data_IF_990535494376
#
_entry.id   IF_990535494376
#
_cell.length_a   1.000
_cell.length_b   1.000
_cell.length_c   1.000
_cell.angle_alpha   90.00
_cell.angle_beta   90.00
_cell.angle_gamma   90.00
#
_symmetry.space_group_name_H-M   'P 1'
#
loop_
_entity.id
_entity.type
_entity.pdbx_description
1 polymer ?
#
# COMPACT_ATOMS: atom_id res chain seq x y z
N UNK A 1 -6.89 36.42 -2.02
CA UNK A 1 -5.87 34.82 -1.98
C UNK A 1 -6.33 34.45 -3.81
N UNK A 2 -4.81 34.39 -3.69
CA UNK A 2 -4.35 33.76 -5.05
C UNK A 2 -5.39 32.41 -5.18
N UNK A 3 -5.97 31.97 -6.36
CA UNK A 3 -6.69 31.48 -6.41
C UNK A 3 -6.17 30.11 -7.26
N UNK A 4 -5.13 29.63 -6.90
CA UNK A 4 -4.65 28.27 -7.53
C UNK A 4 -5.34 27.79 -8.77
N UNK A 5 -4.77 28.12 -9.92
CA UNK A 5 -5.37 27.32 -11.19
C UNK A 5 -5.97 25.81 -10.91
N UNK A 6 -6.84 25.25 -10.59
CA UNK A 6 -7.49 23.87 -10.71
C UNK A 6 -6.84 22.84 -11.48
N UNK A 7 -5.85 23.69 -12.48
CA UNK A 7 -4.88 22.24 -13.47
C UNK A 7 -3.86 22.25 -12.88
N UNK A 8 -3.10 23.09 -11.80
CA UNK A 8 -1.85 22.48 -10.83
C UNK A 8 -2.27 22.22 -9.79
N UNK A 9 -3.38 21.67 -9.25
CA UNK A 9 -4.02 20.97 -8.26
C UNK A 9 -3.68 19.47 -8.48
N UNK A 10 -2.92 19.05 -7.68
CA UNK A 10 -2.49 17.27 -7.42
C UNK A 10 -2.85 16.97 -6.38
N UNK A 11 -4.16 15.69 -7.03
CA UNK A 11 -5.11 15.13 -5.80
C UNK A 11 -4.47 14.08 -5.04
N UNK A 12 -4.40 14.20 -3.86
CA UNK A 12 -4.07 13.62 -2.74
C UNK A 12 -4.94 11.99 -2.94
N UNK A 13 -3.66 11.21 -2.20
CA UNK A 13 -4.33 9.16 -2.12
C UNK A 13 -3.35 8.71 -1.22
N UNK A 14 -4.65 7.97 -0.43
CA UNK A 14 -3.26 7.16 0.66
C UNK A 14 -3.13 5.39 0.64
N UNK A 15 -4.02 4.82 -0.70
CA UNK A 15 -4.02 3.63 -0.69
C UNK A 15 -4.29 3.61 -2.10
N UNK A 16 -5.43 4.17 -2.74
CA UNK A 16 -5.19 3.55 -4.46
C UNK A 16 -6.19 4.75 -4.62
N UNK A 17 -6.12 4.81 -6.00
CA UNK A 17 -6.55 6.05 -6.98
C UNK A 17 -6.90 5.76 -8.16
N UNK A 18 -8.11 6.30 -8.61
CA UNK A 18 -8.35 5.63 -10.25
C UNK A 18 -7.47 6.82 -11.36
N UNK A 19 -6.96 6.39 -12.09
CA UNK A 19 -6.38 7.30 -12.96
C UNK A 19 -7.15 8.43 -13.46
N UNK A 20 -8.50 8.08 -13.82
CA UNK A 20 -8.97 9.45 -13.98
C UNK A 20 -9.40 10.53 -12.95
N UNK A 21 -8.70 10.39 -11.59
CA UNK A 21 -9.22 10.96 -10.72
C UNK A 21 -8.04 11.98 -10.32
N UNK A 22 -6.95 11.45 -10.98
CA UNK A 22 -5.46 11.92 -10.96
C UNK A 22 -5.18 13.19 -11.28
N UNK A 23 -4.29 14.09 -11.45
CA UNK A 23 -3.87 15.47 -12.52
C UNK A 23 -3.52 15.03 -13.75
N UNK A 24 -4.37 15.24 -14.84
CA UNK A 24 -3.83 14.87 -16.12
C UNK A 24 -3.76 15.72 -17.05
N UNK A 25 -2.29 15.50 -17.94
CA UNK A 25 -1.69 16.20 -18.72
C UNK A 25 -1.56 15.35 -20.31
N UNK A 26 -2.28 15.42 -21.23
CA UNK A 26 -2.41 14.58 -22.79
C UNK A 26 -3.26 13.38 -22.60
N UNK A 27 -3.33 12.96 -21.31
CA UNK A 27 -4.86 11.72 -21.01
C UNK A 27 -6.11 12.21 -21.16
N UNK A 28 -6.79 11.53 -21.40
CA UNK A 28 -8.13 11.92 -21.54
C UNK A 28 -9.23 10.88 -21.42
N UNK A 29 -10.39 10.90 -20.31
CA UNK A 29 -10.97 9.66 -20.01
C UNK A 29 -11.82 9.05 -20.73
N UNK A 30 -11.66 8.06 -20.67
CA UNK A 30 -12.15 6.87 -21.42
C UNK A 30 -13.30 6.12 -20.90
N UNK A 31 -14.52 5.95 -20.59
CA UNK A 31 -15.37 4.80 -20.46
C UNK A 31 -14.82 3.82 -20.81
N UNK A 32 -14.50 2.76 -20.13
CA UNK A 32 -14.66 1.04 -19.92
C UNK A 32 -15.02 0.39 -19.08
N UNK A 33 -15.65 -0.37 -19.37
CA UNK A 33 -16.60 -1.25 -18.34
C UNK A 33 -15.41 -2.87 -17.96
N UNK A 34 -14.52 -2.81 -18.40
CA UNK A 34 -13.81 -3.82 -17.80
C UNK A 34 -12.25 -2.94 -16.75
N UNK A 35 -12.40 -1.67 -16.42
CA UNK A 35 -11.86 -0.78 -15.74
C UNK A 35 -12.29 -1.06 -14.91
N UNK A 36 -11.81 -0.32 -13.89
CA UNK A 36 -12.30 -0.40 -11.90
C UNK A 36 -12.99 1.29 -12.42
N UNK A 37 -14.41 1.17 -11.84
CA UNK A 37 -14.98 2.37 -11.38
C UNK A 37 -15.70 2.62 -12.81
N UNK A 38 -15.42 1.63 -14.05
CA UNK A 38 -16.09 1.75 -15.41
C UNK A 38 -15.55 2.88 -16.18
N UNK A 39 -14.04 3.31 -15.91
CA UNK A 39 -13.36 4.74 -16.49
C UNK A 39 -11.83 4.22 -16.38
N UNK A 40 -11.13 4.97 -17.39
CA UNK A 40 -9.75 4.68 -17.37
C UNK A 40 -9.31 6.18 -18.08
N UNK A 41 -8.00 6.09 -17.97
CA UNK A 41 -7.55 7.20 -19.40
C UNK A 41 -6.78 6.80 -20.40
N UNK A 42 -6.81 7.37 -21.25
CA UNK A 42 -6.13 6.99 -23.03
C UNK A 42 -5.87 7.87 -23.50
N UNK A 43 -4.17 8.12 -23.86
CA UNK A 43 -2.85 8.78 -24.48
C UNK A 43 -3.34 8.65 -26.03
N UNK A 44 -4.85 8.02 -26.55
CA UNK A 44 -5.41 8.07 -28.14
C UNK A 44 -4.35 9.01 -29.09
N UNK A 45 -5.36 10.19 -28.18
CA UNK A 45 -5.56 11.40 -28.94
C UNK A 45 -4.31 12.33 -29.14
N UNK A 46 -3.27 12.29 -27.98
CA UNK A 46 -2.58 12.99 -27.46
C UNK A 46 -0.52 12.19 -28.07
N UNK A 47 -0.79 10.79 -28.32
CA UNK A 47 -0.17 10.02 -28.21
C UNK A 47 0.67 9.53 -27.34
N UNK A 48 0.90 10.45 -26.04
CA UNK A 48 1.63 10.59 -24.81
C UNK A 48 0.76 11.49 -23.75
N UNK A 49 0.35 10.85 -22.64
CA UNK A 49 -0.21 11.43 -21.30
C UNK A 49 0.82 11.16 -19.75
N UNK A 50 0.52 12.02 -19.28
CA UNK A 50 0.59 11.82 -17.53
C UNK A 50 -0.45 12.06 -16.62
N UNK A 51 -0.23 11.44 -15.76
CA UNK A 51 -1.06 11.53 -14.64
C UNK A 51 0.10 11.65 -13.29
N UNK A 52 -0.60 12.31 -12.40
CA UNK A 52 0.07 12.85 -11.30
C UNK A 52 -1.01 12.67 -10.26
N UNK A 53 -0.45 12.11 -8.91
CA UNK A 53 -1.33 12.24 -7.94
C UNK A 53 0.06 12.22 -6.73
N UNK A 54 -0.99 12.49 -5.04
CA UNK A 54 0.07 13.29 -3.95
C UNK A 54 -0.06 11.83 -3.21
N UNK A 55 1.12 11.26 -2.68
CA UNK A 55 0.84 10.07 -1.88
C UNK A 55 1.00 10.73 -0.20
N UNK A 56 -0.26 10.39 0.45
CA UNK A 56 -0.49 11.04 1.33
C UNK A 56 -0.35 10.27 2.95
N UNK A 57 -0.46 8.92 2.93
CA UNK A 57 0.22 7.87 3.49
C UNK A 57 1.41 7.90 4.32
N UNK A 58 1.41 7.06 5.19
CA UNK A 58 2.55 7.43 6.58
C UNK A 58 3.83 7.02 5.40
N UNK A 59 5.18 7.15 5.88
CA UNK A 59 6.26 6.80 5.05
C UNK A 59 6.39 5.64 5.28
N UNK A 60 7.08 5.28 4.46
CA UNK A 60 7.96 3.81 4.70
C UNK A 60 7.80 2.91 2.91
N UNK A 61 7.76 1.49 3.00
CA UNK A 61 8.14 0.61 1.82
C UNK A 61 6.44 0.30 1.21
N UNK A 62 6.45 0.50 0.09
CA UNK A 62 5.10 -0.21 -0.33
C UNK A 62 5.47 -0.57 -2.06
N UNK A 63 4.59 -2.06 -1.68
CA UNK A 63 3.99 -2.19 -3.33
C UNK A 63 3.31 -1.62 -3.81
N UNK A 64 3.58 -1.37 -5.09
CA UNK A 64 2.73 -0.21 -5.98
C UNK A 64 2.61 -0.87 -7.32
N UNK A 65 1.04 -1.12 -7.24
CA UNK A 65 0.44 -1.71 -8.58
C UNK A 65 -0.01 -1.10 -9.08
N UNK A 66 0.28 -0.66 -10.60
CA UNK A 66 -0.45 -0.03 -11.67
C UNK A 66 -1.38 -0.69 -12.97
N UNK A 67 -2.59 -0.28 -12.53
CA UNK A 67 -3.20 -1.18 -13.58
C UNK A 67 -3.31 -1.07 -14.92
N UNK A 68 -3.32 -1.27 -16.06
CA UNK A 68 -2.98 -0.67 -17.24
C UNK A 68 -3.50 -2.40 -18.43
N UNK A 69 -4.00 -1.31 -19.49
CA UNK A 69 -4.48 -2.32 -20.70
C UNK A 69 -3.27 -2.71 -21.48
N UNK A 70 -3.08 -4.17 -21.70
CA UNK A 70 -2.23 -4.61 -22.66
C UNK A 70 -2.32 -4.95 -23.59
N UNK A 71 -2.63 -4.62 -24.88
CA UNK A 71 -3.52 -4.49 -25.91
C UNK A 71 -2.63 -5.10 -27.10
N UNK A 72 -2.37 -6.62 -27.79
CA UNK A 72 -1.81 -7.20 -28.12
C UNK A 72 -1.95 -6.31 -29.52
N UNK A 73 -1.94 -5.10 -30.19
CA UNK A 73 -2.08 -4.89 -31.56
C UNK A 73 -1.52 -3.36 -31.22
N UNK A 74 -0.43 -3.12 -30.64
CA UNK A 74 0.68 -2.07 -29.98
C UNK A 74 1.48 -2.33 -28.59
N UNK A 75 2.08 -1.78 -28.66
CA UNK A 75 3.51 -1.62 -27.64
C UNK A 75 3.13 -0.52 -26.51
N UNK A 76 2.30 -0.12 -25.84
CA UNK A 76 2.87 1.37 -25.38
C UNK A 76 3.62 0.92 -24.04
N UNK A 77 4.60 2.48 -23.84
CA UNK A 77 5.39 2.49 -23.08
C UNK A 77 4.86 3.00 -22.14
N UNK A 78 5.28 2.87 -20.77
CA UNK A 78 5.29 3.06 -19.34
C UNK A 78 6.06 3.18 -18.78
N UNK A 79 6.20 5.11 -17.72
CA UNK A 79 6.92 5.26 -16.88
C UNK A 79 6.89 5.88 -15.66
N UNK A 80 7.16 4.99 -14.98
CA UNK A 80 7.05 5.32 -13.28
C UNK A 80 8.18 6.47 -12.56
N UNK A 81 7.51 7.63 -12.37
CA UNK A 81 7.76 8.46 -11.49
C UNK A 81 7.77 8.79 -10.05
N UNK A 82 8.75 8.63 -9.35
CA UNK A 82 8.39 9.67 -7.70
C UNK A 82 9.45 10.64 -7.79
N UNK A 83 8.82 11.64 -7.24
CA UNK A 83 9.03 13.10 -7.56
C UNK A 83 10.60 13.30 -8.44
N UNK A 84 9.77 13.50 -10.01
CA UNK A 84 10.79 13.12 -11.25
C UNK A 84 11.88 12.41 -11.27
N UNK A 85 11.81 11.73 -10.50
CA UNK A 85 13.12 10.66 -10.50
C UNK A 85 12.51 9.49 -10.77
N UNK A 86 12.79 8.63 -11.85
CA UNK A 86 12.95 7.64 -12.94
C UNK A 86 12.56 6.16 -11.65
N UNK A 87 11.21 5.59 -12.12
CA UNK A 87 11.20 4.64 -10.96
C UNK A 87 11.30 3.03 -11.68
N UNK A 88 10.51 3.40 -12.58
CA UNK A 88 10.73 2.26 -13.72
C UNK A 88 10.11 2.36 -14.79
N UNK A 89 10.74 1.29 -15.91
CA UNK A 89 10.09 1.72 -17.56
C UNK A 89 9.32 0.24 -17.75
N UNK A 90 8.10 -0.19 -18.16
CA UNK A 90 7.96 -0.72 -18.78
C UNK A 90 7.35 -0.73 -20.35
N UNK A 91 7.19 -1.98 -21.25
CA UNK A 91 6.56 -1.89 -22.46
C UNK A 91 5.37 -2.67 -22.30
N UNK A 92 3.76 -2.87 -22.77
CA UNK A 92 2.87 -3.48 -23.01
C UNK A 92 2.56 -4.17 -24.22
N UNK A 93 3.93 -5.36 -23.84
CA UNK A 93 3.74 -5.77 -25.17
C UNK A 93 4.19 -7.50 -25.26
N UNK A 94 2.43 -7.79 -24.07
CA UNK A 94 2.58 -9.60 -23.52
C UNK A 94 1.32 -9.62 -24.66
N UNK A 95 1.34 -10.74 -25.22
CA UNK A 95 -0.13 -11.44 -25.97
C UNK A 95 -0.62 -12.18 -24.87
N UNK A 96 -1.72 -11.05 -24.21
CA UNK A 96 -2.93 -11.60 -23.91
C UNK A 96 -4.42 -12.17 -24.04
N UNK A 97 -4.30 -12.44 -25.51
CA UNK A 97 -5.40 -13.08 -26.20
C UNK A 97 -6.06 -12.00 -27.14
N UNK A 98 -6.15 -10.67 -26.54
CA UNK A 98 -7.20 -9.54 -27.32
C UNK A 98 -6.15 -8.04 -27.65
N UNK A 99 -6.60 -7.67 -28.62
CA UNK A 99 -6.51 -6.14 -29.28
C UNK A 99 -7.19 -5.36 -28.83
N UNK A 100 -8.18 -4.94 -27.50
CA UNK A 100 -9.19 -4.25 -27.16
C UNK A 100 -9.01 -4.21 -25.53
N UNK A 101 -8.80 -3.32 -25.27
CA UNK A 101 -8.66 -2.89 -23.57
C UNK A 101 -9.68 -3.56 -22.96
N UNK A 102 -10.27 -4.79 -23.01
CA UNK A 102 -10.87 -5.71 -22.15
C UNK A 102 -10.34 -6.39 -20.81
N UNK A 103 -11.24 -7.29 -20.55
CA UNK A 103 -10.59 -7.91 -19.23
C UNK A 103 -9.62 -8.78 -19.04
N UNK A 104 -9.90 -9.26 -20.28
CA UNK A 104 -8.46 -10.04 -20.94
C UNK A 104 -6.97 -9.33 -20.85
N UNK A 105 -6.92 -7.96 -21.18
CA UNK A 105 -5.69 -7.21 -21.68
C UNK A 105 -5.51 -5.94 -20.63
N UNK A 106 -6.63 -6.02 -19.47
CA UNK A 106 -6.47 -4.83 -18.15
C UNK A 106 -5.54 -6.17 -17.17
N UNK A 107 -3.89 -5.69 -17.35
CA UNK A 107 -3.13 -6.36 -16.09
C UNK A 107 -2.60 -5.81 -15.47
N UNK A 108 -1.21 -5.57 -14.54
CA UNK A 108 -0.99 -4.86 -13.97
C UNK A 108 0.53 -4.74 -13.75
N UNK A 109 1.39 -4.10 -13.54
CA UNK A 109 2.76 -3.46 -13.21
C UNK A 109 3.25 -3.42 -11.51
N UNK A 110 4.03 -4.39 -11.43
CA UNK A 110 4.32 -3.66 -9.82
C UNK A 110 6.15 -3.26 -9.53
N UNK A 111 6.13 -2.51 -8.90
CA UNK A 111 7.57 -1.90 -8.24
C UNK A 111 7.53 -1.98 -7.17
N UNK A 112 8.24 -1.72 -6.12
CA UNK A 112 8.65 -1.76 -4.54
C UNK A 112 8.99 -0.43 -4.41
N UNK A 113 8.30 0.91 -3.70
CA UNK A 113 8.67 2.07 -3.65
C UNK A 113 9.03 2.11 -2.33
N UNK A 114 10.35 3.31 -1.77
CA UNK A 114 10.25 3.75 -0.77
C UNK A 114 9.84 5.30 -0.96
N UNK A 115 8.25 5.56 -0.39
CA UNK A 115 7.54 6.92 -0.43
C UNK A 115 7.76 7.37 1.05
N UNK A 116 7.81 8.78 0.93
CA UNK A 116 7.55 9.94 2.25
C UNK A 116 6.12 10.68 1.89
N UNK A 117 5.41 10.47 3.10
CA UNK A 117 4.08 11.53 2.34
C UNK A 117 4.51 12.51 2.08
N UNK A 118 3.85 13.14 1.26
CA UNK A 118 3.81 14.18 0.21
C UNK A 118 4.68 13.99 -1.06
N UNK A 119 5.28 12.62 -1.31
CA UNK A 119 5.80 12.57 -2.32
C UNK A 119 4.98 12.51 -3.57
N UNK A 120 4.97 12.84 -4.84
CA UNK A 120 4.25 12.96 -5.93
C UNK A 120 4.86 11.51 -6.59
N UNK A 121 3.64 10.88 -6.74
CA UNK A 121 3.61 9.73 -7.74
C UNK A 121 3.37 9.91 -9.40
N UNK A 122 3.87 10.07 -10.23
CA UNK A 122 3.25 10.11 -11.83
C UNK A 122 3.83 8.66 -12.46
N UNK A 123 2.86 8.64 -13.27
CA UNK A 123 2.91 7.61 -14.80
C UNK A 123 3.01 8.32 -16.06
N UNK A 124 3.63 7.90 -16.69
CA UNK A 124 3.57 8.92 -18.22
C UNK A 124 3.10 7.38 -18.79
N UNK A 125 2.65 7.68 -19.90
CA UNK A 125 2.28 6.78 -21.17
C UNK A 125 2.48 7.25 -22.54
N UNK A 126 2.93 6.05 -23.05
CA UNK A 126 3.33 6.81 -24.98
C UNK A 126 2.69 5.78 -25.65
N UNK A 127 1.77 6.21 -26.48
CA UNK A 127 1.46 5.48 -27.47
C UNK A 127 2.00 4.19 -28.27
N UNK A 128 2.03 3.35 -28.72
CA UNK A 128 2.45 2.65 -29.99
C UNK A 128 1.45 1.88 -30.93
N UNK A 129 1.54 2.27 -31.81
CA UNK A 129 0.24 1.95 -32.74
C UNK A 129 -0.73 1.91 -32.43
N UNK A 130 -1.91 0.71 -32.38
CA UNK A 130 -3.09 0.91 -31.37
C UNK A 130 -3.44 0.89 -30.09
N UNK A 131 -2.31 0.37 -29.30
CA UNK A 131 -2.47 0.37 -28.01
C UNK A 131 -2.28 1.77 -27.79
N UNK A 132 -3.24 1.95 -27.16
CA UNK A 132 -3.49 3.64 -26.92
C UNK A 132 -3.12 4.10 -25.24
N UNK A 133 -1.80 3.40 -24.46
CA UNK A 133 -1.44 3.68 -23.72
C UNK A 133 -2.57 3.58 -22.40
N UNK A 134 -3.46 2.63 -22.13
CA UNK A 134 -4.81 2.84 -21.21
C UNK A 134 -4.39 3.02 -20.02
N UNK A 135 -4.57 3.52 -18.95
CA UNK A 135 -4.47 3.48 -17.30
C UNK A 135 -5.32 3.84 -16.62
N UNK A 136 -5.76 2.80 -15.92
CA UNK A 136 -6.89 2.53 -15.00
C UNK A 136 -6.31 2.89 -14.02
N UNK A 137 -5.50 2.48 -12.58
CA UNK A 137 -5.62 2.74 -11.27
C UNK A 137 -4.21 2.81 -10.91
N UNK A 138 -4.14 3.43 -9.63
CA UNK A 138 -2.86 3.22 -8.59
C UNK A 138 -2.98 2.50 -7.66
N UNK A 139 -2.46 1.60 -7.37
CA UNK A 139 -2.37 0.71 -5.82
C UNK A 139 -1.41 0.60 -4.64
N UNK A 140 -1.50 1.05 -3.62
CA UNK A 140 -0.36 0.85 -2.73
C UNK A 140 -0.39 -0.02 -1.73
N UNK A 141 0.28 -1.19 -1.58
CA UNK A 141 0.22 -1.84 -0.54
C UNK A 141 1.17 -1.50 0.32
N UNK A 142 1.29 -1.56 1.57
CA UNK A 142 2.34 -0.94 2.73
C UNK A 142 2.94 -2.20 2.84
N UNK A 143 4.26 -2.35 2.61
CA UNK A 143 5.04 -3.39 3.07
C UNK A 143 5.12 -3.45 4.64
N UNK A 144 5.13 -4.49 4.96
CA UNK A 144 5.16 -4.45 6.80
C UNK A 144 6.72 -4.89 6.68
N UNK A 145 7.31 -3.76 7.56
CA UNK A 145 8.69 -3.79 7.63
C UNK A 145 9.07 -4.40 8.93
N UNK A 146 7.61 -5.22 9.60
CA UNK A 146 7.82 -5.71 10.84
C UNK A 146 7.43 -7.19 10.66
N UNK A 147 8.30 -8.33 11.66
CA UNK A 147 7.78 -9.32 11.25
C UNK A 147 7.25 -10.05 12.45
N UNK A 148 7.11 -10.13 12.87
CA UNK A 148 6.27 -10.96 14.20
C UNK A 148 6.14 -12.03 14.39
N UNK A 149 6.59 -12.88 15.48
CA UNK A 149 7.50 -14.24 15.77
C UNK A 149 5.91 -14.70 16.79
N UNK A 150 5.45 -16.05 16.75
CA UNK A 150 4.36 -16.75 17.51
C UNK A 150 4.52 -15.55 18.88
N UNK A 151 3.32 -15.74 19.31
CA UNK A 151 3.19 -15.22 20.84
C UNK A 151 3.59 -16.07 21.86
N UNK A 152 4.30 -16.47 23.04
CA UNK A 152 4.89 -17.34 24.05
C UNK A 152 4.38 -17.37 25.18
N UNK A 153 3.49 -17.75 25.55
CA UNK A 153 2.63 -17.08 27.07
C UNK A 153 3.93 -17.95 28.27
N UNK A 154 3.99 -17.66 28.89
CA UNK A 154 5.04 -18.45 29.91
C UNK A 154 5.05 -17.34 31.53
N UNK A 155 4.62 -17.95 32.40
CA UNK A 155 5.35 -17.07 33.86
C UNK A 155 4.18 -16.20 33.89
N UNK A 156 2.81 -16.07 33.82
CA UNK A 156 1.88 -14.93 33.63
C UNK A 156 2.56 -14.11 32.54
N UNK A 157 3.24 -13.46 31.86
CA UNK A 157 3.86 -13.06 30.72
C UNK A 157 3.71 -13.33 29.29
N UNK A 158 2.93 -12.40 28.55
CA UNK A 158 3.70 -13.14 27.07
C UNK A 158 4.50 -12.31 26.47
N UNK A 159 5.52 -12.87 25.52
CA UNK A 159 6.42 -12.42 24.95
C UNK A 159 6.57 -12.93 23.13
N UNK A 160 6.65 -11.81 22.48
CA UNK A 160 6.91 -11.74 20.73
C UNK A 160 8.50 -10.95 20.62
N UNK A 161 8.81 -11.78 19.28
CA UNK A 161 9.54 -11.68 18.54
C UNK A 161 9.39 -10.65 17.44
N UNK A 162 10.13 -9.32 17.71
CA UNK A 162 9.89 -8.02 16.63
C UNK A 162 10.95 -8.20 15.71
N UNK A 163 11.04 -8.69 14.57
CA UNK A 163 12.30 -8.63 13.50
C UNK A 163 12.06 -7.44 12.44
N UNK A 164 12.41 -6.10 12.83
CA UNK A 164 12.68 -5.32 11.53
C UNK A 164 13.33 -5.20 10.92
N UNK A 165 12.83 -5.66 9.23
CA UNK A 165 13.78 -5.59 8.26
C UNK A 165 13.94 -4.39 7.44
N UNK A 166 13.36 -3.52 7.72
CA UNK A 166 13.73 -2.02 7.59
C UNK A 166 15.53 -1.56 7.66
N UNK A 167 15.55 -0.53 7.03
CA UNK A 167 17.38 -0.03 6.95
C UNK A 167 17.50 1.17 8.21
N UNK A 168 16.31 1.24 8.48
CA UNK A 168 16.04 2.25 9.84
C UNK A 168 15.56 2.01 11.04
N UNK A 169 15.29 2.25 12.79
CA UNK A 169 14.79 1.71 13.37
C UNK A 169 13.47 2.45 13.38
N UNK A 170 12.50 1.38 13.75
CA UNK A 170 11.47 1.40 13.92
C UNK A 170 10.71 1.14 15.49
N UNK A 171 9.64 1.75 15.99
CA UNK A 171 9.50 1.36 17.42
C UNK A 171 8.10 0.37 17.02
N UNK A 172 8.32 -0.20 18.01
CA UNK A 172 7.02 -1.44 18.66
C UNK A 172 6.54 -0.81 19.81
N UNK A 173 5.62 -1.40 19.66
CA UNK A 173 4.60 -1.26 20.98
C UNK A 173 3.81 -2.89 21.33
N UNK A 174 4.07 -3.49 22.59
CA UNK A 174 3.28 -4.74 22.63
C UNK A 174 1.78 -4.26 23.97
N UNK A 175 0.60 -4.29 23.17
CA UNK A 175 -0.25 -4.00 23.79
C UNK A 175 -1.25 -5.34 24.79
N UNK A 176 -1.08 -5.29 25.76
CA UNK A 176 -2.03 -6.08 26.47
C UNK A 176 -3.60 -5.75 26.78
N UNK A 177 -4.94 -5.97 26.96
CA UNK A 177 -6.25 -5.35 26.98
C UNK A 177 -7.27 -6.48 27.82
N UNK A 178 -7.54 -6.35 29.26
CA UNK A 178 -8.16 -7.57 29.64
C UNK A 178 -9.79 -7.13 29.75
N UNK A 179 -10.76 -7.75 29.56
CA UNK A 179 -11.75 -7.74 29.68
C UNK A 179 -12.91 -8.52 30.31
N UNK A 180 -13.90 -8.53 31.24
CA UNK A 180 -14.90 -8.74 31.95
C UNK A 180 -15.82 -9.14 31.34
N UNK A 181 -17.23 -9.99 31.11
CA UNK A 181 -18.35 -9.80 30.29
C UNK A 181 -18.84 -9.09 29.47
N UNK A 182 -17.51 -9.25 28.74
CA UNK A 182 -17.15 -8.39 26.91
C UNK A 182 -16.51 -6.30 27.65
N UNK A 183 -16.92 -6.01 28.91
CA UNK A 183 -15.95 -4.83 29.33
C UNK A 183 -14.71 -4.90 28.97
N UNK A 184 -13.97 -4.07 28.57
CA UNK A 184 -13.18 -3.61 28.52
C UNK A 184 -12.42 -3.39 30.18
N UNK A 185 -11.76 -3.65 30.95
CA UNK A 185 -11.18 -2.90 32.37
C UNK A 185 -9.99 -2.74 32.25
N UNK A 186 -9.41 -2.96 31.55
CA UNK A 186 -7.55 -2.33 31.63
C UNK A 186 -6.80 -2.97 30.23
N UNK A 187 -6.23 -1.90 30.12
CA UNK A 187 -5.65 -1.81 28.66
C UNK A 187 -3.80 -0.85 29.28
N UNK A 188 -2.94 -1.97 29.04
CA UNK A 188 -1.78 -1.97 29.35
C UNK A 188 -0.80 -2.08 28.17
N UNK A 189 -0.08 -0.32 27.79
CA UNK A 189 1.10 -0.72 26.91
C UNK A 189 2.47 -0.81 27.82
N UNK A 190 2.97 -2.18 28.09
CA UNK A 190 3.78 -3.21 28.64
C UNK A 190 5.59 -2.39 28.30
N UNK A 191 5.58 -2.45 27.31
CA UNK A 191 7.16 -2.19 26.46
C UNK A 191 6.60 -1.26 24.93
N UNK A 192 7.38 0.00 25.02
CA UNK A 192 7.81 0.51 23.65
C UNK A 192 9.38 0.54 23.33
N UNK A 193 9.88 -0.34 22.62
CA UNK A 193 10.97 -0.51 22.71
C UNK A 193 11.34 -0.09 20.85
N UNK A 194 12.30 0.82 20.70
CA UNK A 194 13.13 1.05 19.71
C UNK A 194 13.63 -0.51 19.38
N UNK A 195 13.07 -0.82 18.01
CA UNK A 195 13.46 -1.65 17.07
C UNK A 195 14.54 -1.67 15.80
N UNK A 196 15.82 -1.70 16.15
CA UNK A 196 17.21 -1.65 15.38
C UNK A 196 16.77 -2.66 14.19
N UNK A 197 17.55 -3.18 13.24
CA UNK A 197 17.55 -3.75 11.68
C UNK A 197 17.76 -5.39 12.44
N UNK A 198 17.50 -5.92 13.65
CA UNK A 198 17.35 -6.85 14.27
C UNK A 198 15.99 -7.72 14.73
N UNK A 199 16.36 -8.40 15.47
CA UNK A 199 15.32 -9.38 16.25
C UNK A 199 15.25 -8.48 17.74
N UNK A 200 14.10 -7.82 18.27
CA UNK A 200 13.67 -7.51 19.27
C UNK A 200 13.22 -8.09 20.13
N UNK A 201 12.64 -8.84 21.26
CA UNK A 201 11.60 -9.22 21.97
C UNK A 201 10.82 -7.46 22.58
N UNK A 202 10.00 -7.93 22.92
CA UNK A 202 8.47 -7.31 23.39
C UNK A 202 7.98 -8.02 24.45
N UNK A 203 7.90 -7.51 25.56
CA UNK A 203 7.50 -8.58 26.65
C UNK A 203 6.36 -7.90 27.32
N UNK A 204 4.97 -8.52 27.91
CA UNK A 204 3.69 -7.81 28.56
C UNK A 204 3.26 -8.75 29.61
N UNK A 205 2.76 -8.12 30.30
CA UNK A 205 1.97 -8.80 31.68
C UNK A 205 0.46 -9.54 30.95
N UNK A 206 0.37 -10.63 31.73
CA UNK A 206 -0.75 -11.16 31.23
C UNK A 206 -1.93 -10.43 32.30
N UNK A 207 -3.02 -9.70 31.73
CA UNK A 207 -4.07 -9.21 32.76
C UNK A 207 -4.67 -10.28 33.21
N UNK A 208 -4.89 -10.27 35.06
CA UNK A 208 -5.59 -10.98 35.78
C UNK A 208 -7.43 -11.38 35.32
N UNK A 209 -7.39 -10.71 34.08
CA UNK A 209 -9.18 -10.81 33.79
C UNK A 209 -9.34 -11.94 33.40
N UNK A 210 -10.68 -12.05 33.26
CA UNK A 210 -10.75 -13.40 32.53
C UNK A 210 -10.86 -13.97 30.82
N UNK A 211 -10.95 -12.96 30.33
CA UNK A 211 -10.16 -12.76 29.14
C UNK A 211 -9.58 -11.54 28.38
N UNK A 212 -8.65 -11.98 27.95
CA UNK A 212 -7.26 -10.80 27.54
C UNK A 212 -7.26 -10.67 25.73
N UNK A 213 -6.56 -10.10 25.58
CA UNK A 213 -6.20 -9.96 23.99
C UNK A 213 -5.07 -9.24 23.77
N UNK A 214 -3.65 -9.25 23.25
CA UNK A 214 -2.30 -8.78 22.95
C UNK A 214 -2.57 -8.63 21.28
N UNK A 215 -2.17 -7.06 21.41
CA UNK A 215 -1.95 -6.52 20.15
C UNK A 215 -0.12 -6.11 20.03
N UNK A 216 -0.51 -5.85 18.82
CA UNK A 216 1.27 -5.04 18.57
C UNK A 216 0.47 -4.12 17.81
N UNK A 217 1.28 -2.77 17.91
CA UNK A 217 1.48 -1.54 17.73
C UNK A 217 2.84 -1.40 16.94
N UNK A 218 2.60 -1.12 15.76
CA UNK A 218 4.23 -1.15 14.87
C UNK A 218 4.71 0.55 14.57
N UNK A 219 4.29 1.30 15.20
CA UNK A 219 5.10 2.44 15.15
C UNK A 219 4.33 3.37 13.81
N UNK A 220 3.75 2.59 12.70
CA UNK A 220 3.09 3.18 11.56
C UNK A 220 1.64 3.16 11.35
N UNK A 221 0.99 3.55 12.60
CA UNK A 221 -0.91 3.75 12.85
C UNK A 221 -1.84 2.62 13.09
N UNK A 222 -0.29 1.60 12.52
CA UNK A 222 -1.65 0.27 12.44
C UNK A 222 -1.59 -0.51 13.89
N UNK A 223 -2.40 -1.51 14.22
CA UNK A 223 -2.33 -2.14 15.44
C UNK A 223 -3.12 -3.87 15.37
N UNK A 224 -2.11 -4.27 14.95
CA UNK A 224 -2.59 -6.53 14.67
C UNK A 224 -3.08 -7.30 15.98
N UNK A 225 -4.20 -7.64 15.92
CA UNK A 225 -4.26 -8.45 17.32
C UNK A 225 -3.20 -9.79 16.77
N UNK A 226 -3.24 -10.39 18.09
CA UNK A 226 -1.91 -11.93 18.55
C UNK A 226 -3.18 -12.60 18.56
N UNK A 227 -2.96 -14.19 17.76
CA UNK A 227 -3.94 -14.94 18.30
C UNK A 227 -3.23 -15.80 19.32
N UNK A 228 -3.28 -15.74 20.40
CA UNK A 228 -2.47 -16.64 21.62
C UNK A 228 -4.08 -17.88 21.46
N UNK A 229 -3.55 -19.34 20.63
CA UNK A 229 -4.24 -19.78 21.32
C UNK A 229 -4.12 -20.30 23.22
N UNK A 230 -4.94 -20.37 23.74
CA UNK A 230 -5.38 -20.61 25.13
C UNK A 230 -5.16 -22.06 25.36
N UNK A 231 -3.71 -22.05 26.18
CA UNK A 231 -3.92 -23.56 26.08
C UNK A 231 -4.12 -23.25 27.44
N UNK A 232 -5.23 -23.58 27.67
CA UNK A 232 -5.87 -24.15 28.77
C UNK A 232 -4.86 -25.10 29.63
N UNK A 233 -3.58 -25.22 30.28
CA UNK A 233 -3.49 -26.36 30.71
C UNK A 233 -3.82 -26.43 32.28
N UNK A 234 -4.66 -27.09 32.43
CA UNK A 234 -5.36 -27.72 33.18
C UNK A 234 -4.84 -27.96 34.66
N UNK A 235 -6.16 -27.27 35.13
CA UNK A 235 -6.41 -28.42 36.73
C UNK A 235 -7.56 -28.20 37.03
#
# INVERSE_FOLDING_TARGET
MDGADPSELIPDFETEIEAEKMNLSGYAYESNSAASGGGCVSANSSGAGTARARFTGASGRYVLKVSYFDENDGAAVFKLYVNNKLKGEWTADSDLGSASADSLTLTTYTAVLELTQGDIIEIEGRKNNYDSARLDKLELEMISDIEISEPVASDGRVTVGIKNNANETKTAALISAGYENDTLKDITIDEQELVPDSVTELVADIPETEVYRMFIWDGLGSMRPLYIQRFTDLV
#
